data_IF_088661779931
#
_entry.id   IF_088661779931
#
_cell.length_a   1.000
_cell.length_b   1.000
_cell.length_c   1.000
_cell.angle_alpha   90.00
_cell.angle_beta   90.00
_cell.angle_gamma   90.00
#
_symmetry.space_group_name_H-M   'P 1'
#
loop_
_entity.id
_entity.type
_entity.pdbx_description
1 polymer ?
#
# COMPACT_ATOMS: atom_id res chain seq x y z
N UNK A 1 13.79 23.39 -44.22
CA UNK A 1 13.36 22.11 -43.33
C UNK A 1 14.61 21.75 -43.24
N UNK A 2 14.97 20.93 -41.79
CA UNK A 2 15.91 20.48 -41.33
C UNK A 2 15.19 19.06 -40.19
N UNK A 3 14.75 17.84 -41.02
CA UNK A 3 14.41 17.32 -40.12
C UNK A 3 15.75 16.21 -39.04
N UNK A 4 15.82 16.85 -38.01
CA UNK A 4 16.65 16.31 -36.93
C UNK A 4 16.29 15.09 -36.45
N UNK A 5 16.96 13.93 -37.34
CA UNK A 5 17.41 12.93 -36.84
C UNK A 5 17.91 12.98 -35.05
N UNK A 6 16.93 12.00 -34.27
CA UNK A 6 17.66 11.68 -33.08
C UNK A 6 18.62 10.32 -33.53
N UNK A 7 19.93 10.72 -33.69
CA UNK A 7 21.58 9.35 -33.38
C UNK A 7 21.27 9.55 -32.00
N UNK A 8 20.84 8.28 -30.96
CA UNK A 8 21.19 8.00 -29.89
C UNK A 8 23.01 8.03 -29.61
N UNK A 9 23.20 9.37 -28.85
CA UNK A 9 24.64 8.97 -28.15
C UNK A 9 24.31 8.34 -26.52
N UNK A 10 25.09 6.86 -27.52
CA UNK A 10 25.38 5.92 -26.30
C UNK A 10 26.20 6.08 -25.49
N UNK A 11 25.88 6.44 -24.54
CA UNK A 11 26.94 6.90 -23.32
C UNK A 11 26.37 7.65 -22.35
N UNK A 12 24.68 8.29 -22.40
CA UNK A 12 24.51 9.04 -20.79
C UNK A 12 22.69 8.17 -21.13
N UNK A 13 23.06 7.10 -19.92
CA UNK A 13 21.85 6.98 -19.58
C UNK A 13 20.79 7.32 -19.12
N UNK A 14 19.41 7.64 -20.00
CA UNK A 14 18.52 8.45 -19.87
C UNK A 14 17.49 7.84 -18.87
N UNK A 15 18.30 8.94 -17.14
CA UNK A 15 17.37 8.52 -16.22
C UNK A 15 16.37 9.55 -16.28
N UNK A 16 15.40 9.06 -17.10
CA UNK A 16 13.84 9.28 -16.92
C UNK A 16 13.31 8.19 -15.77
N UNK A 17 13.02 8.61 -15.14
CA UNK A 17 12.28 7.69 -13.85
C UNK A 17 11.42 6.54 -14.66
N UNK A 18 11.49 5.40 -14.48
CA UNK A 18 10.81 4.45 -14.71
C UNK A 18 9.34 4.22 -14.41
N UNK A 19 8.62 5.09 -15.51
CA UNK A 19 6.97 4.65 -15.24
C UNK A 19 6.43 3.88 -14.77
N UNK A 20 5.53 4.15 -13.85
CA UNK A 20 4.78 2.85 -13.52
C UNK A 20 3.76 2.21 -14.60
N UNK A 21 4.06 0.58 -14.37
CA UNK A 21 3.19 -0.24 -15.20
C UNK A 21 1.63 -0.39 -14.54
N UNK A 22 0.95 -0.18 -15.71
CA UNK A 22 -0.32 -0.52 -15.80
C UNK A 22 -0.82 -1.55 -16.77
N UNK A 23 -1.98 -2.89 -15.79
CA UNK A 23 -2.07 -3.88 -16.67
C UNK A 23 -4.18 -4.16 -16.69
N UNK A 24 -4.34 -2.88 -16.25
CA UNK A 24 -5.77 -3.22 -16.35
C UNK A 24 -6.42 -4.06 -14.98
N UNK A 25 -5.35 -5.61 -13.85
CA UNK A 25 -5.63 -5.67 -13.56
C UNK A 25 -6.20 -5.16 -11.82
N UNK A 26 -7.68 -5.69 -11.82
CA UNK A 26 -7.97 -5.94 -10.62
C UNK A 26 -7.52 -5.77 -9.46
N UNK A 27 -7.13 -4.62 -8.57
CA UNK A 27 -6.63 -4.98 -6.94
C UNK A 27 -6.75 -3.79 -5.97
N UNK A 28 -7.56 -4.17 -4.96
CA UNK A 28 -8.39 -5.36 -4.57
C UNK A 28 -9.81 -6.03 -5.45
N UNK A 29 -9.46 -7.16 -5.64
CA UNK A 29 -10.96 -7.85 -6.30
C UNK A 29 -12.87 -7.45 -5.90
N UNK A 30 -13.25 -6.84 -7.24
CA UNK A 30 -14.38 -5.95 -7.21
C UNK A 30 -14.01 -4.69 -6.99
N UNK A 31 -12.78 -4.07 -6.67
CA UNK A 31 -12.96 -2.35 -6.24
C UNK A 31 -12.40 -1.40 -7.64
N UNK A 32 -11.98 -2.49 -8.94
CA UNK A 32 -11.49 -1.71 -10.00
C UNK A 32 -10.01 -2.01 -10.16
N UNK A 33 -9.66 -1.20 -11.07
CA UNK A 33 -8.13 -1.55 -11.13
C UNK A 33 -7.52 -0.50 -10.96
N UNK A 34 -7.92 1.20 -10.73
CA UNK A 34 -7.43 2.27 -10.72
C UNK A 34 -6.83 3.00 -11.28
N UNK A 35 -6.95 2.37 -12.46
CA UNK A 35 -6.88 3.51 -13.41
C UNK A 35 -6.66 5.11 -13.49
N UNK A 36 -7.42 5.71 -12.88
CA UNK A 36 -7.70 6.78 -12.49
C UNK A 36 -6.65 7.32 -11.84
N UNK A 37 -6.19 6.58 -10.68
CA UNK A 37 -5.26 7.18 -9.69
C UNK A 37 -3.95 6.74 -10.48
N UNK A 38 -3.50 6.15 -11.28
CA UNK A 38 -2.56 5.07 -12.24
C UNK A 38 -2.40 6.45 -12.72
N UNK A 39 -3.24 7.57 -13.92
CA UNK A 39 -2.92 7.93 -14.77
C UNK A 39 -2.39 9.23 -14.43
N UNK A 40 -3.36 9.99 -12.78
CA UNK A 40 -2.46 11.13 -12.10
C UNK A 40 -0.98 10.86 -12.53
N UNK A 41 -0.79 9.51 -11.04
CA UNK A 41 1.10 9.56 -11.49
C UNK A 41 1.65 9.75 -12.47
N UNK A 42 0.91 8.83 -13.62
CA UNK A 42 1.53 8.75 -15.13
C UNK A 42 1.86 10.57 -16.08
N UNK A 43 0.88 11.42 -15.16
CA UNK A 43 0.59 12.66 -15.18
C UNK A 43 1.51 13.53 -14.75
N UNK A 44 1.99 12.92 -13.87
CA UNK A 44 2.72 13.72 -12.54
C UNK A 44 4.41 13.44 -13.25
N UNK A 45 4.66 12.50 -13.64
CA UNK A 45 6.08 11.81 -13.99
C UNK A 45 5.73 12.57 -15.07
N UNK A 46 5.06 12.61 -16.57
CA UNK A 46 5.39 13.17 -17.54
C UNK A 46 5.99 14.82 -17.41
N UNK A 47 5.32 15.41 -16.42
CA UNK A 47 5.36 16.64 -16.16
C UNK A 47 6.62 17.25 -15.68
N UNK A 48 6.60 15.91 -14.42
CA UNK A 48 8.64 16.29 -13.49
C UNK A 48 9.70 15.89 -14.71
N UNK A 49 9.23 14.98 -15.46
CA UNK A 49 10.46 15.13 -17.11
C UNK A 49 10.27 16.01 -17.83
N UNK A 50 9.44 16.68 -17.70
CA UNK A 50 9.62 17.91 -18.88
C UNK A 50 10.27 18.89 -18.29
N UNK A 51 10.10 19.84 -16.85
CA UNK A 51 10.05 20.27 -15.96
C UNK A 51 12.28 19.63 -16.42
N UNK A 52 12.02 18.42 -15.90
CA UNK A 52 13.67 18.24 -15.34
C UNK A 52 14.60 18.64 -16.77
N UNK A 53 14.66 18.12 -18.13
CA UNK A 53 14.53 18.45 -19.62
C UNK A 53 14.39 19.95 -19.71
N UNK A 54 13.72 21.20 -19.45
CA UNK A 54 13.45 21.66 -19.74
C UNK A 54 12.47 22.34 -20.93
N UNK A 55 12.03 21.50 -21.91
CA UNK A 55 10.91 21.16 -22.69
C UNK A 55 9.50 20.23 -22.74
N UNK A 56 8.60 20.97 -23.20
CA UNK A 56 7.55 20.53 -23.24
C UNK A 56 7.81 19.09 -24.45
N UNK A 57 6.99 18.53 -24.22
CA UNK A 57 6.92 17.57 -25.04
C UNK A 57 5.96 17.10 -25.82
N UNK A 58 6.28 16.80 -27.43
CA UNK A 58 5.01 16.87 -28.47
C UNK A 58 3.97 15.47 -27.48
N UNK A 59 2.87 15.74 -27.83
CA UNK A 59 1.49 14.95 -28.14
C UNK A 59 1.68 13.41 -28.37
N UNK A 60 2.32 13.05 -29.00
CA UNK A 60 2.28 11.93 -30.05
C UNK A 60 4.06 11.52 -29.13
N UNK A 61 4.56 11.68 -28.72
CA UNK A 61 5.78 11.32 -27.63
C UNK A 61 4.95 10.77 -26.54
N UNK A 62 4.19 11.79 -25.68
CA UNK A 62 3.25 11.25 -24.34
C UNK A 62 2.61 10.17 -24.66
N UNK A 63 1.73 10.04 -25.54
CA UNK A 63 1.00 9.24 -26.30
C UNK A 63 1.93 7.59 -26.25
N UNK A 64 2.72 8.27 -27.03
CA UNK A 64 4.36 6.52 -27.12
C UNK A 64 4.61 6.16 -25.66
N UNK A 65 4.94 6.96 -24.80
CA UNK A 65 5.27 6.72 -23.32
C UNK A 65 4.18 5.93 -23.06
N UNK A 66 2.67 6.59 -22.92
CA UNK A 66 1.47 6.01 -22.32
C UNK A 66 1.59 4.71 -22.76
N UNK A 67 1.32 4.07 -24.44
CA UNK A 67 1.61 2.89 -24.46
C UNK A 67 2.49 1.94 -23.83
N UNK A 68 3.80 2.74 -24.01
CA UNK A 68 4.79 1.83 -23.38
C UNK A 68 4.30 1.40 -21.86
N UNK A 69 3.49 2.30 -20.63
CA UNK A 69 3.49 1.83 -19.64
C UNK A 69 2.38 0.95 -19.64
N UNK A 70 1.34 0.73 -20.46
CA UNK A 70 0.06 -0.42 -20.83
C UNK A 70 0.93 -1.78 -20.90
N UNK A 71 0.20 -2.91 -20.57
CA UNK A 71 0.81 -4.21 -20.35
C UNK A 71 -0.83 -5.04 -20.98
N UNK A 72 -0.60 -6.34 -21.07
CA UNK A 72 -2.20 -7.07 -21.24
C UNK A 72 -3.52 -6.51 -21.67
N UNK A 73 -4.56 -6.41 -21.25
CA UNK A 73 -6.17 -5.91 -21.11
C UNK A 73 -6.43 -4.46 -21.66
N UNK A 74 -5.61 -3.76 -21.17
CA UNK A 74 -5.19 -2.10 -20.90
C UNK A 74 -4.24 -1.61 -22.27
N UNK A 75 -3.02 -2.52 -23.15
CA UNK A 75 -2.27 -2.34 -24.03
C UNK A 75 -3.42 -2.94 -25.30
N UNK A 76 -3.54 -3.79 -25.29
CA UNK A 76 -4.74 -4.49 -25.94
C UNK A 76 -5.91 -2.98 -26.59
N UNK A 77 -6.89 -3.43 -25.42
CA UNK A 77 -7.57 -1.98 -25.54
C UNK A 77 -7.28 -0.53 -26.16
N UNK A 78 -6.14 -0.13 -25.71
CA UNK A 78 -5.36 1.31 -25.82
C UNK A 78 -5.02 0.88 -27.74
N UNK A 79 -4.43 -0.10 -28.28
CA UNK A 79 -3.75 -0.14 -29.42
C UNK A 79 -4.71 -0.05 -30.36
N UNK A 80 -5.83 -1.00 -30.11
CA UNK A 80 -6.93 -0.72 -30.90
C UNK A 80 -7.67 0.56 -31.13
N UNK A 81 -7.75 1.47 -30.67
CA UNK A 81 -8.39 2.60 -30.58
C UNK A 81 -7.69 4.01 -30.76
N UNK A 82 -6.26 3.80 -30.35
CA UNK A 82 -4.99 5.21 -30.56
C UNK A 82 -5.55 5.64 -32.20
N UNK A 83 -5.21 5.15 -32.91
CA UNK A 83 -5.24 6.30 -34.04
C UNK A 83 -6.70 6.45 -34.23
N UNK A 84 -7.83 5.61 -33.66
CA UNK A 84 -9.12 6.96 -34.27
C UNK A 84 -9.04 7.53 -32.91
N UNK A 85 -8.57 7.91 -31.64
CA UNK A 85 -8.95 8.93 -30.45
C UNK A 85 -7.80 10.21 -31.62
N UNK A 86 -6.73 9.63 -31.74
CA UNK A 86 -5.72 10.28 -32.28
C UNK A 86 -6.39 11.59 -33.20
N UNK A 87 -7.19 11.17 -34.31
CA UNK A 87 -7.89 11.91 -35.51
C UNK A 87 -9.06 12.45 -34.52
N UNK A 88 -9.78 12.04 -33.74
CA UNK A 88 -10.66 12.80 -32.88
C UNK A 88 -9.95 13.65 -32.06
N UNK A 89 -9.17 13.94 -31.12
CA UNK A 89 -8.16 14.75 -30.46
C UNK A 89 -7.19 14.25 -30.13
N UNK A 90 -5.93 14.46 -30.96
CA UNK A 90 -4.48 14.18 -30.59
C UNK A 90 -3.41 14.85 -29.22
N UNK A 91 -4.03 14.16 -28.07
CA UNK A 91 -3.70 15.02 -26.59
C UNK A 91 -3.65 13.54 -26.29
N UNK A 92 -2.57 13.72 -25.02
CA UNK A 92 -2.02 12.72 -24.07
C UNK A 92 -4.02 12.47 -22.69
N UNK A 93 -4.05 14.02 -22.94
CA UNK A 93 -5.16 14.34 -21.93
C UNK A 93 -6.60 13.23 -22.34
N UNK A 94 -7.15 13.44 -23.29
CA UNK A 94 -7.99 12.78 -24.45
C UNK A 94 -7.76 10.88 -24.16
N UNK A 95 -6.80 10.63 -24.47
CA UNK A 95 -6.18 9.21 -24.49
C UNK A 95 -6.47 8.59 -23.03
N UNK A 96 -5.91 9.50 -22.29
CA UNK A 96 -6.47 9.19 -20.65
C UNK A 96 -7.71 9.52 -20.34
N UNK A 97 -8.77 10.09 -20.88
CA UNK A 97 -10.12 9.82 -20.41
C UNK A 97 -10.72 8.87 -20.93
N UNK A 98 -10.60 8.70 -22.30
CA UNK A 98 -10.51 7.47 -22.53
C UNK A 98 -10.57 6.05 -22.00
N UNK A 99 -9.29 6.26 -21.84
CA UNK A 99 -9.11 4.66 -21.19
C UNK A 99 -9.85 5.04 -19.35
N UNK A 100 -9.65 6.01 -19.03
CA UNK A 100 -10.51 6.02 -17.43
C UNK A 100 -12.29 5.44 -17.78
N UNK A 101 -12.56 5.87 -18.82
CA UNK A 101 -14.09 5.68 -18.99
C UNK A 101 -14.25 3.99 -19.12
N UNK A 102 -13.16 3.36 -20.40
CA UNK A 102 -13.49 2.31 -19.85
C UNK A 102 -13.16 1.49 -19.06
N UNK A 103 -12.22 1.53 -18.57
CA UNK A 103 -12.01 1.20 -17.15
C UNK A 103 -12.39 1.13 -15.75
N UNK A 104 -13.11 2.53 -15.99
CA UNK A 104 -13.59 3.17 -14.42
C UNK A 104 -14.97 1.91 -14.34
N UNK A 105 -15.57 1.66 -12.81
CA UNK A 105 -16.31 0.95 -12.33
C UNK A 105 -16.99 2.02 -11.23
N UNK A 106 -18.34 2.49 -12.23
CA UNK A 106 -19.54 2.93 -11.15
C UNK A 106 -19.51 1.87 -10.06
N UNK A 107 -19.97 2.58 -8.79
CA UNK A 107 -20.32 1.97 -7.34
C UNK A 107 -21.79 2.56 -7.04
N UNK A 108 -22.64 1.66 -6.64
CA UNK A 108 -23.74 2.57 -6.13
C UNK A 108 -23.54 2.62 -4.50
N UNK A 109 -24.11 3.19 -3.77
CA UNK A 109 -23.92 3.54 -2.48
C UNK A 109 -24.22 2.23 -1.33
N UNK A 110 -24.59 1.56 -1.94
CA UNK A 110 -24.72 0.04 -1.05
C UNK A 110 -23.61 -0.58 -1.32
N UNK A 111 -23.05 -0.74 -2.51
CA UNK A 111 -21.99 -1.69 -2.73
C UNK A 111 -20.10 -1.02 -1.89
N UNK A 112 -20.32 0.46 -1.99
CA UNK A 112 -19.97 1.17 -1.36
C UNK A 112 -19.53 0.97 -0.25
N UNK A 113 -20.97 0.82 0.73
CA UNK A 113 -20.97 0.48 2.03
C UNK A 113 -20.58 -0.79 2.22
N UNK A 114 -21.12 -1.73 1.28
CA UNK A 114 -20.81 -3.04 2.12
C UNK A 114 -19.06 -2.84 1.73
N UNK A 115 -18.42 -2.35 0.85
CA UNK A 115 -16.75 -2.70 1.04
C UNK A 115 -16.33 -2.12 2.17
N UNK A 116 -16.98 -1.16 2.74
CA UNK A 116 -16.44 -0.56 3.88
C UNK A 116 -16.74 -1.30 5.28
N UNK A 117 -18.25 -2.47 5.13
CA UNK A 117 -18.12 -2.98 6.14
C UNK A 117 -17.55 -4.42 6.26
N UNK A 118 -16.67 -5.13 5.04
CA UNK A 118 -15.97 -6.13 5.15
C UNK A 118 -15.28 -6.04 6.34
N UNK A 119 -14.92 -7.29 7.00
CA UNK A 119 -14.75 -7.23 8.64
C UNK A 119 -12.79 -7.83 7.62
N UNK A 120 -12.23 -7.34 9.06
CA UNK A 120 -10.55 -8.36 8.16
C UNK A 120 -10.55 -9.54 8.64
N UNK A 121 -10.41 -10.45 8.05
CA UNK A 121 -9.70 -11.98 7.92
C UNK A 121 -8.78 -12.15 8.89
N UNK A 122 -8.64 -13.04 10.26
CA UNK A 122 -7.74 -13.77 10.95
C UNK A 122 -6.71 -13.69 10.26
N UNK A 123 -6.62 -14.30 8.83
CA UNK A 123 -4.75 -14.29 8.29
C UNK A 123 -4.67 -12.73 7.68
N UNK A 124 -5.49 -11.56 7.53
CA UNK A 124 -4.88 -10.69 6.93
C UNK A 124 -4.43 -9.77 8.04
N UNK A 125 -3.47 -9.16 7.79
CA UNK A 125 -2.29 -7.97 8.83
C UNK A 125 -3.37 -7.16 9.01
N UNK A 126 -3.66 -6.00 10.10
CA UNK A 126 -4.42 -5.13 10.64
C UNK A 126 -3.76 -4.60 9.08
N UNK A 127 -2.82 -3.90 9.32
CA UNK A 127 -2.19 -3.18 7.96
C UNK A 127 -2.58 -3.37 6.36
N UNK A 128 -2.43 -4.68 6.24
CA UNK A 128 -3.24 -5.06 4.61
C UNK A 128 -5.12 -4.66 4.50
N UNK A 129 -5.54 -5.05 5.79
CA UNK A 129 -6.71 -4.31 5.63
C UNK A 129 -6.97 -3.22 5.54
N UNK A 130 -6.56 -2.07 6.53
CA UNK A 130 -5.78 -0.58 6.48
C UNK A 130 -5.83 -0.53 5.10
N UNK A 131 -4.64 -0.64 4.09
CA UNK A 131 -4.38 -0.51 2.10
C UNK A 131 -5.45 -0.85 1.63
N UNK A 132 -6.56 -2.52 1.92
CA UNK A 132 -8.08 -2.37 1.43
C UNK A 132 -8.79 -1.56 0.66
N UNK A 133 -9.14 -0.58 2.77
CA UNK A 133 -9.96 0.25 2.68
C UNK A 133 -9.80 1.72 2.17
N UNK A 134 -7.98 1.58 2.00
CA UNK A 134 -7.49 2.86 1.17
C UNK A 134 -7.98 2.66 -0.64
N UNK A 135 -7.89 1.91 -0.47
CA UNK A 135 -7.78 1.04 -2.05
C UNK A 135 -9.76 1.67 -2.41
N UNK A 136 -10.06 1.09 -1.43
CA UNK A 136 -11.74 1.35 -1.58
C UNK A 136 -12.14 2.84 -1.69
N UNK A 137 -11.94 3.27 -0.97
CA UNK A 137 -11.99 4.87 -0.81
C UNK A 137 -11.44 5.15 -1.81
N UNK A 138 -10.34 5.30 -2.57
CA UNK A 138 -9.75 5.97 -3.39
C UNK A 138 -10.35 5.03 -5.47
N UNK A 139 -10.79 3.92 -5.50
CA UNK A 139 -11.65 3.45 -6.24
C UNK A 139 -12.99 4.64 -6.47
N UNK A 140 -13.75 4.56 -4.77
CA UNK A 140 -15.18 4.70 -4.91
C UNK A 140 -15.29 6.45 -5.06
N UNK A 141 -14.43 7.01 -4.33
CA UNK A 141 -14.41 8.45 -4.48
C UNK A 141 -14.96 8.50 -2.72
N UNK A 142 -15.38 7.32 -2.01
CA UNK A 142 -15.85 7.56 -0.34
C UNK A 142 -15.20 8.68 -0.02
N UNK A 143 -15.65 9.08 1.47
CA UNK A 143 -15.20 10.07 2.46
C UNK A 143 -13.93 9.09 3.23
N UNK A 144 -13.22 9.85 3.26
CA UNK A 144 -12.12 9.23 4.52
C UNK A 144 -12.24 9.43 5.75
N UNK A 145 -13.22 9.99 5.97
CA UNK A 145 -13.93 9.79 7.76
C UNK A 145 -14.49 8.33 7.85
N UNK A 146 -14.83 7.46 6.59
CA UNK A 146 -15.28 6.00 6.68
C UNK A 146 -14.08 5.11 7.14
N UNK A 147 -12.94 4.66 6.18
CA UNK A 147 -11.83 4.33 6.84
C UNK A 147 -12.02 4.09 8.45
N UNK A 148 -11.09 5.15 9.25
CA UNK A 148 -11.16 4.62 11.07
C UNK A 148 -12.72 4.43 11.06
N UNK A 149 -13.40 5.11 10.85
CA UNK A 149 -15.24 4.20 11.22
C UNK A 149 -15.04 2.69 11.21
N UNK A 150 -14.95 2.22 10.00
CA UNK A 150 -15.07 0.94 9.40
C UNK A 150 -13.87 0.15 10.61
N UNK A 151 -12.95 0.72 10.67
CA UNK A 151 -11.92 -0.09 11.44
C UNK A 151 -12.10 -0.64 12.63
N UNK A 152 -13.45 0.34 13.36
CA UNK A 152 -13.52 0.22 14.43
C UNK A 152 -14.54 -0.39 15.05
N UNK A 153 -15.87 0.08 13.89
CA UNK A 153 -17.49 -0.67 14.21
C UNK A 153 -17.06 -2.04 13.73
N UNK A 154 -16.41 -2.44 12.61
CA UNK A 154 -16.53 -3.87 11.58
C UNK A 154 -15.48 -4.86 12.41
N UNK A 155 -14.65 -4.20 13.61
CA UNK A 155 -13.90 -5.36 14.19
C UNK A 155 -14.87 -6.02 15.09
N UNK A 156 -13.51 -7.48 15.64
CA UNK A 156 -14.60 -8.26 16.70
C UNK A 156 -15.12 -7.51 17.65
N UNK A 157 -15.74 -8.35 18.74
CA UNK A 157 -17.02 -7.41 19.80
C UNK A 157 -15.69 -7.47 20.87
N UNK A 158 -14.34 -7.94 21.19
CA UNK A 158 -13.40 -8.26 22.01
C UNK A 158 -12.79 -6.67 21.85
N UNK A 159 -12.19 -6.98 20.66
CA UNK A 159 -11.33 -5.03 20.26
C UNK A 159 -11.69 -4.32 20.27
N UNK A 160 -13.33 -4.16 19.58
CA UNK A 160 -14.64 -2.71 19.44
C UNK A 160 -14.13 -1.85 20.50
N UNK A 161 -13.94 -2.20 21.76
CA UNK A 161 -13.70 -1.27 22.78
C UNK A 161 -12.90 -0.68 22.77
N UNK A 162 -11.44 -1.76 22.65
CA UNK A 162 -10.68 -0.76 22.52
C UNK A 162 -10.36 -0.11 21.89
N UNK A 163 -10.67 -0.16 20.81
CA UNK A 163 -10.47 0.75 19.45
C UNK A 163 -11.60 2.10 19.24
N UNK A 164 -12.68 1.41 19.88
CA UNK A 164 -13.74 3.04 20.22
C UNK A 164 -13.09 4.12 21.29
N UNK A 165 -12.00 3.50 21.93
CA UNK A 165 -12.04 4.38 23.49
C UNK A 165 -10.77 5.19 22.88
N UNK A 166 -9.87 4.82 21.48
CA UNK A 166 -8.89 5.43 20.88
C UNK A 166 -8.87 6.33 19.38
N UNK A 167 -10.61 5.86 18.91
CA UNK A 167 -10.77 6.68 17.76
C UNK A 167 -11.39 7.91 18.09
N UNK A 168 -10.72 9.17 17.60
CA UNK A 168 -11.43 10.59 18.12
C UNK A 168 -12.61 11.25 17.16
N UNK A 169 -13.38 10.81 16.81
CA UNK A 169 -14.40 11.31 15.82
C UNK A 169 -14.34 12.88 15.85
N UNK A 170 -13.53 13.87 16.58
CA UNK A 170 -13.28 15.51 15.45
C UNK A 170 -12.23 15.83 14.97
N UNK A 171 -11.39 14.53 15.23
CA UNK A 171 -10.07 14.44 14.19
C UNK A 171 -10.35 14.65 12.91
N UNK A 172 -9.64 15.09 11.94
CA UNK A 172 -10.06 15.73 10.09
C UNK A 172 -9.32 15.15 9.60
N UNK A 173 -7.57 14.63 9.72
CA UNK A 173 -6.64 13.98 9.22
C UNK A 173 -6.85 12.49 9.15
N UNK A 174 -7.93 11.95 8.71
CA UNK A 174 -8.99 10.63 8.92
C UNK A 174 -7.99 9.51 8.42
N UNK A 175 -7.02 9.59 7.43
CA UNK A 175 -6.10 8.99 7.05
C UNK A 175 -5.19 8.41 7.83
N UNK A 176 -3.99 9.46 8.65
CA UNK A 176 -3.35 9.25 9.32
C UNK A 176 -3.66 8.25 10.68
N UNK A 177 -5.21 8.92 11.32
CA UNK A 177 -5.54 8.57 12.13
C UNK A 177 -5.99 7.01 12.22
N UNK A 178 -6.61 6.81 11.23
CA UNK A 178 -6.89 5.38 10.58
C UNK A 178 -5.25 4.28 10.85
N UNK A 179 -4.85 5.28 10.39
CA UNK A 179 -2.74 4.57 10.64
C UNK A 179 -2.87 4.12 11.92
N UNK A 180 -2.80 5.10 12.72
CA UNK A 180 -2.36 4.70 14.57
C UNK A 180 -3.43 3.89 14.62
N UNK A 181 -5.15 3.64 14.70
CA UNK A 181 -5.72 3.00 15.07
C UNK A 181 -5.41 1.42 14.74
N UNK A 182 -4.78 1.17 13.51
CA UNK A 182 -4.10 -0.09 12.96
C UNK A 182 -3.28 -0.74 13.80
N UNK A 183 -2.00 0.22 13.68
CA UNK A 183 -1.09 -0.15 15.11
C UNK A 183 -1.26 -0.38 16.45
N UNK A 184 -2.52 0.29 16.92
CA UNK A 184 -2.75 0.08 18.71
C UNK A 184 -3.56 -1.28 18.24
N UNK A 185 -4.46 -1.29 17.48
CA UNK A 185 -5.30 -2.89 17.14
C UNK A 185 -4.02 -3.80 17.06
N UNK A 186 -3.00 -3.97 16.29
CA UNK A 186 -2.26 -4.71 15.87
C UNK A 186 -1.03 -4.83 16.91
N UNK A 187 -0.96 -3.59 17.89
CA UNK A 187 0.20 -4.03 19.21
C UNK A 187 -1.00 -4.81 20.52
N UNK A 188 -2.29 -4.47 20.47
CA UNK A 188 -3.19 -4.99 21.75
C UNK A 188 -3.20 -6.84 21.07
N UNK A 189 -3.62 -6.89 20.19
CA UNK A 189 -3.37 -8.47 19.33
C UNK A 189 -2.05 -9.37 20.01
N UNK A 190 -0.75 -8.52 19.77
CA UNK A 190 0.34 -9.28 20.01
C UNK A 190 0.93 -9.33 21.26
N UNK A 191 0.15 -8.54 22.17
CA UNK A 191 0.00 -8.57 23.68
C UNK A 191 -0.50 -9.56 23.73
N UNK A 192 -1.96 -9.64 23.98
CA UNK A 192 -2.84 -11.17 24.04
C UNK A 192 -2.45 -12.04 23.75
N UNK A 193 -1.75 -11.96 22.64
CA UNK A 193 -0.94 -13.59 22.20
C UNK A 193 0.28 -13.72 23.12
N UNK A 194 0.79 -12.63 23.55
CA UNK A 194 2.00 -12.92 24.44
C UNK A 194 1.80 -13.28 25.85
N UNK A 195 0.26 -12.43 26.56
CA UNK A 195 -0.41 -13.25 27.42
C UNK A 195 -0.97 -14.81 27.59
N UNK A 196 -1.31 -14.92 26.78
CA UNK A 196 -1.97 -16.26 26.76
C UNK A 196 -0.41 -17.36 26.07
N UNK A 197 0.43 -17.22 25.74
CA UNK A 197 1.15 -18.21 25.97
C UNK A 197 2.00 -18.17 27.19
N UNK A 198 2.16 -19.35 27.84
CA UNK A 198 2.95 -19.76 29.22
C UNK A 198 4.09 -19.14 29.31
N UNK A 199 4.26 -18.35 30.32
CA UNK A 199 5.74 -17.79 30.28
C UNK A 199 6.24 -19.39 31.26
N UNK A 200 7.31 -19.87 30.64
CA UNK A 200 8.26 -20.67 30.80
C UNK A 200 9.30 -19.87 31.86
N UNK A 201 8.49 -19.92 32.98
CA UNK A 201 9.65 -19.29 34.41
C UNK A 201 10.58 -20.75 34.46
N UNK A 202 11.80 -20.72 33.65
CA UNK A 202 12.58 -21.51 34.13
C UNK A 202 12.84 -21.38 35.58
N UNK A 203 12.19 -22.65 36.34
CA UNK A 203 12.34 -22.83 37.90
C UNK A 203 13.83 -22.58 38.26
N UNK A 204 14.70 -21.73 38.58
CA UNK A 204 16.00 -21.89 39.32
C UNK A 204 16.13 -23.09 39.87
N UNK A 205 16.60 -24.17 39.23
CA UNK A 205 16.75 -25.33 39.90
C UNK A 205 17.61 -24.98 41.72
N UNK A 206 17.38 -24.98 42.47
CA UNK A 206 17.63 -25.43 43.97
C UNK A 206 18.85 -26.10 43.84
N UNK A 207 20.29 -25.63 43.45
CA UNK A 207 21.22 -26.09 43.45
C UNK A 207 21.69 -25.97 44.78
N UNK A 208 21.67 -26.82 45.34
CA UNK A 208 22.39 -27.23 46.66
C UNK A 208 24.14 -26.85 46.42
N UNK A 209 24.04 -25.42 47.02
CA UNK A 209 25.71 -25.32 47.12
C UNK A 209 26.78 -26.67 47.85
N UNK A 210 27.15 -27.67 47.43
CA UNK A 210 27.72 -28.57 48.55
C UNK A 210 29.21 -27.46 48.32
N UNK A 211 29.70 -26.65 48.85
CA UNK A 211 30.94 -25.84 49.05
C UNK A 211 32.00 -26.48 49.64
N UNK A 212 32.71 -27.47 49.03
CA UNK A 212 33.55 -28.55 49.11
C UNK A 212 35.03 -27.61 48.86
N UNK A 213 35.60 -26.34 49.91
CA UNK A 213 36.48 -25.74 50.02
C UNK A 213 37.49 -26.62 50.45
N UNK A 214 38.42 -27.11 49.37
CA UNK A 214 40.03 -27.34 49.75
C UNK A 214 40.85 -26.31 49.95
N UNK A 215 41.56 -26.85 51.22
CA UNK A 215 42.88 -26.02 52.11
C UNK A 215 43.99 -25.71 51.07
N UNK A 216 43.93 -24.51 50.38
CA UNK A 216 45.14 -24.31 49.48
C UNK A 216 46.68 -24.60 49.89
N UNK A 217 46.95 -24.89 50.93
CA UNK A 217 48.32 -25.17 51.66
C UNK A 217 48.66 -26.93 51.57
N UNK A 218 47.07 -27.94 51.80
CA UNK A 218 47.80 -29.35 51.95
C UNK A 218 46.45 -30.12 51.04
N UNK A 219 45.95 -29.00 50.47
CA UNK A 219 44.92 -29.93 49.22
C UNK A 219 43.92 -31.21 49.70
N UNK A 220 43.68 -31.34 51.49
CA UNK A 220 42.38 -32.29 51.85
C UNK A 220 41.38 -31.59 52.11
N UNK A 221 40.76 -32.02 52.19
CA UNK A 221 39.25 -31.73 52.47
C UNK A 221 38.90 -32.20 53.36
N UNK A 222 38.99 -32.02 54.87
CA UNK A 222 38.71 -32.20 56.28
C UNK A 222 39.50 -31.29 57.11
N UNK A 223 39.39 -30.36 57.98
CA UNK A 223 40.09 -29.94 59.38
C UNK A 223 38.86 -29.13 59.50
N UNK A 224 38.04 -29.18 60.55
CA UNK A 224 37.15 -28.44 61.22
C UNK A 224 38.14 -28.29 62.21
N UNK A 225 38.37 -27.10 63.04
CA UNK A 225 38.60 -26.62 63.91
C UNK A 225 38.22 -25.20 64.08
#
# INVERSE_FOLDING_TARGET
MKLGYWEAKEGQGSHLPEMRVFTGKELPKGVGDGFKHWARGFRDEIEMAQQACGYLWAEKFKISKLRGCLRGEAEEFFNGLRDEWWEIEPTLSYALEQMESAFSRSFTSAQVSDFFRKKRSSEETWHSHYLYLMAVRNATGASSSLIPESLVLHTSPELRPVLESQYDKKRTDYVFHALEITQWAQTYEENERRSAKPIRVSAAANGRFTEARTCMICSTVEHIV
#
